data_IF_479439963402
#
_entry.id   IF_479439963402
#
_cell.length_a   1.000
_cell.length_b   1.000
_cell.length_c   1.000
_cell.angle_alpha   90.00
_cell.angle_beta   90.00
_cell.angle_gamma   90.00
#
_symmetry.space_group_name_H-M   'P 1'
#
loop_
_entity.id
_entity.type
_entity.pdbx_description
1 polymer ?
#
# COMPACT_ATOMS: atom_id res chain seq x y z
N UNK A 1 -2.49 3.67 -6.24
CA UNK A 1 -2.57 3.96 -7.20
C UNK A 1 -1.78 4.64 -7.80
N UNK A 2 -1.17 4.75 -8.57
CA UNK A 2 -0.22 5.81 -9.45
C UNK A 2 -0.60 6.15 -10.43
N UNK A 3 -0.91 7.75 -10.44
CA UNK A 3 -1.32 8.26 -11.84
C UNK A 3 -0.95 9.67 -11.76
N UNK A 4 -0.83 10.19 -12.98
CA UNK A 4 0.22 11.46 -13.17
C UNK A 4 1.13 11.87 -12.31
N UNK A 5 2.09 10.62 -12.28
CA UNK A 5 3.37 10.80 -11.46
C UNK A 5 3.02 10.83 -9.44
N UNK A 6 2.00 10.58 -9.06
CA UNK A 6 1.54 10.63 -8.11
C UNK A 6 1.00 9.18 -7.27
N UNK A 7 1.51 8.67 -6.20
CA UNK A 7 0.95 7.57 -5.49
C UNK A 7 0.03 7.93 -4.52
N UNK A 8 -1.63 7.53 -4.58
CA UNK A 8 -2.60 8.00 -4.15
C UNK A 8 -3.31 6.25 -3.36
N UNK A 9 -3.12 6.37 -1.98
CA UNK A 9 -3.68 5.56 -1.39
C UNK A 9 -5.13 5.35 -1.53
N UNK A 10 -5.85 3.94 -2.08
CA UNK A 10 -7.26 4.02 -1.94
C UNK A 10 -7.78 3.23 -1.06
N UNK A 11 -7.70 2.27 -0.64
CA UNK A 11 -7.61 1.47 0.94
C UNK A 11 -7.36 2.34 2.02
N UNK A 12 -8.47 1.69 3.18
CA UNK A 12 -7.95 2.23 4.16
C UNK A 12 -7.89 1.05 5.69
N UNK A 13 -6.81 1.23 5.95
CA UNK A 13 -6.45 0.17 7.12
C UNK A 13 -7.65 0.07 8.03
N UNK A 14 -8.28 -1.38 7.88
CA UNK A 14 -8.96 -1.61 9.58
C UNK A 14 -7.73 -2.24 10.79
N UNK A 15 -7.11 -1.04 10.88
CA UNK A 15 -5.89 -1.02 12.22
C UNK A 15 -6.17 0.08 13.24
N UNK A 16 -5.73 0.09 14.63
CA UNK A 16 -5.95 0.38 15.68
C UNK A 16 -5.68 1.94 15.12
N UNK A 17 -4.31 2.16 14.32
CA UNK A 17 -3.48 2.93 15.07
C UNK A 17 -4.02 3.84 13.01
N UNK A 18 -5.21 3.55 12.26
CA UNK A 18 -5.19 4.45 11.23
C UNK A 18 -6.31 4.84 12.08
N UNK A 19 -7.28 4.10 12.94
CA UNK A 19 -8.66 4.37 13.63
C UNK A 19 -8.32 5.41 14.68
N UNK A 20 -6.79 5.79 15.07
CA UNK A 20 -6.45 6.64 16.48
C UNK A 20 -6.11 8.34 15.14
N UNK A 21 -6.14 8.19 14.50
CA UNK A 21 -5.65 9.22 12.78
C UNK A 21 -7.29 9.46 12.60
N UNK A 22 -8.19 9.04 12.49
CA UNK A 22 -9.21 9.16 12.20
C UNK A 22 -10.03 9.75 13.01
N UNK A 23 -9.83 9.71 14.52
CA UNK A 23 -9.78 10.42 15.78
C UNK A 23 -9.25 11.49 15.72
N UNK A 24 -8.16 11.72 15.08
CA UNK A 24 -7.44 13.12 15.26
C UNK A 24 -6.54 13.16 16.67
N UNK A 25 -6.45 11.86 17.03
CA UNK A 25 -5.46 11.46 18.65
C UNK A 25 -4.05 11.22 18.27
N UNK A 26 -3.55 10.60 16.76
CA UNK A 26 -2.08 10.72 16.60
C UNK A 26 -2.05 11.27 14.84
N UNK A 27 -1.15 11.74 14.68
CA UNK A 27 -0.87 11.90 13.08
C UNK A 27 -0.36 11.05 12.14
N UNK A 28 -0.63 10.92 10.83
CA UNK A 28 -0.59 9.99 9.93
C UNK A 28 1.47 9.37 9.91
N UNK A 29 1.94 10.34 10.58
CA UNK A 29 3.61 10.08 10.86
C UNK A 29 3.73 9.05 12.08
N UNK A 30 2.84 9.56 12.97
CA UNK A 30 2.80 8.40 13.90
C UNK A 30 2.64 6.80 13.65
N UNK A 31 2.17 6.42 12.85
CA UNK A 31 1.28 5.28 12.63
C UNK A 31 2.36 4.30 12.54
N UNK A 32 3.80 5.16 11.99
CA UNK A 32 5.03 4.22 11.68
C UNK A 32 5.64 3.84 12.80
N UNK A 33 5.67 4.28 13.76
CA UNK A 33 6.56 4.10 15.21
C UNK A 33 5.53 3.59 16.34
N UNK A 34 4.14 4.19 16.26
CA UNK A 34 3.25 3.54 17.20
C UNK A 34 3.54 2.09 17.80
N UNK A 35 3.38 1.77 19.34
CA UNK A 35 3.50 0.39 19.87
C UNK A 35 2.49 -0.80 19.55
N UNK A 36 1.22 -0.04 18.57
CA UNK A 36 0.02 -1.19 18.22
C UNK A 36 0.00 -1.03 16.86
N UNK A 37 0.86 -0.39 15.68
CA UNK A 37 0.91 -0.47 14.57
C UNK A 37 0.26 -2.07 13.93
N UNK A 38 0.91 -3.12 14.57
CA UNK A 38 0.26 -4.17 14.04
C UNK A 38 -1.27 -4.66 14.72
N UNK A 39 -1.75 -3.82 15.26
CA UNK A 39 -3.06 -4.18 15.71
C UNK A 39 -4.44 -3.62 14.60
N UNK A 40 -4.37 -4.79 14.26
CA UNK A 40 -5.47 -4.94 13.17
C UNK A 40 -6.97 -5.21 13.92
N UNK A 41 -8.26 -4.85 13.28
CA UNK A 41 -9.47 -4.45 13.97
C UNK A 41 -10.41 -5.45 13.06
N UNK A 42 -9.99 -5.71 11.95
CA UNK A 42 -11.12 -6.36 11.08
C UNK A 42 -9.70 -7.29 10.62
N UNK A 43 -10.04 -8.92 10.35
CA UNK A 43 -10.04 -9.95 9.68
C UNK A 43 -10.81 -10.69 9.33
N UNK A 44 -10.99 -11.89 8.00
CA UNK A 44 -11.58 -13.23 7.84
C UNK A 44 -11.36 -13.74 9.02
N UNK A 45 -11.93 -14.58 8.92
CA UNK A 45 -12.54 -15.73 10.06
C UNK A 45 -12.10 -15.53 11.59
N UNK A 46 -12.58 -13.96 12.08
CA UNK A 46 -12.71 -13.29 13.48
C UNK A 46 -14.18 -13.87 13.81
N UNK A 47 -15.14 -13.61 12.68
CA UNK A 47 -16.65 -13.17 12.70
C UNK A 47 -17.18 -14.18 11.58
N UNK A 48 -18.65 -15.05 11.70
CA UNK A 48 -19.26 -15.60 10.94
C UNK A 48 -19.29 -14.76 9.54
N UNK A 49 -19.64 -12.69 10.27
CA UNK A 49 -19.71 -12.29 9.47
C UNK A 49 -19.12 -11.08 8.96
N UNK A 50 -18.04 -10.49 7.68
CA UNK A 50 -17.18 -9.81 7.66
C UNK A 50 -17.54 -8.57 6.83
N UNK A 51 -17.70 -7.69 7.55
CA UNK A 51 -17.81 -6.16 6.37
C UNK A 51 -16.72 -5.98 5.55
N UNK A 52 -17.33 -5.51 4.58
CA UNK A 52 -15.97 -5.42 3.31
C UNK A 52 -16.10 -4.09 2.61
N UNK A 53 -14.83 -3.27 2.76
CA UNK A 53 -15.08 -1.47 2.10
C UNK A 53 -14.79 -1.86 0.24
N UNK A 54 -15.63 -1.66 -0.22
CA UNK A 54 -15.76 -1.56 -1.84
C UNK A 54 -15.29 -0.38 -2.37
N UNK A 55 -14.63 -0.68 -3.30
CA UNK A 55 -13.52 0.23 -3.69
C UNK A 55 -13.90 0.88 -5.34
N UNK A 56 -14.10 1.76 -6.07
CA UNK A 56 -14.34 1.75 -7.41
C UNK A 56 -13.30 2.96 -7.91
N UNK A 57 -12.28 2.32 -9.17
CA UNK A 57 -11.55 3.57 -9.86
C UNK A 57 -11.36 3.19 -10.93
N UNK A 58 -11.95 4.56 -11.84
CA UNK A 58 -11.55 4.22 -13.41
C UNK A 58 -10.36 4.24 -14.10
N UNK A 59 -9.65 3.41 -14.52
CA UNK A 59 -8.21 3.61 -15.06
C UNK A 59 -8.36 4.30 -16.12
N UNK A 60 -7.51 4.87 -16.59
CA UNK A 60 -6.96 6.11 -17.24
C UNK A 60 -5.38 5.21 -18.20
N UNK A 61 -5.05 5.58 -19.27
CA UNK A 61 -4.21 4.76 -19.72
C UNK A 61 -2.68 5.35 -19.56
N UNK A 62 -1.59 4.78 -18.82
CA UNK A 62 -0.37 5.37 -18.18
C UNK A 62 -0.50 4.99 -16.40
N UNK A 63 -1.77 4.57 -15.84
CA UNK A 63 -1.91 4.42 -14.72
C UNK A 63 -1.07 2.89 -14.04
N UNK A 64 -1.17 2.87 -12.80
CA UNK A 64 -0.50 1.49 -12.44
C UNK A 64 -1.22 1.73 -10.76
N UNK A 65 -1.66 0.47 -10.70
CA UNK A 65 -2.10 -0.20 -9.53
C UNK A 65 -1.25 -0.78 -8.83
N UNK A 66 -0.95 -0.49 -7.63
CA UNK A 66 -0.05 -1.30 -6.33
C UNK A 66 -0.79 -2.14 -5.34
N UNK A 67 -0.74 -3.03 -5.25
CA UNK A 67 -1.33 -3.61 -3.94
C UNK A 67 -0.04 -4.27 -2.83
N UNK A 68 0.24 -3.99 -1.89
CA UNK A 68 0.98 -4.52 -0.96
C UNK A 68 0.62 -4.81 0.11
N UNK A 69 1.37 -5.66 1.20
CA UNK A 69 1.36 -5.93 2.06
C UNK A 69 1.87 -4.99 3.17
N UNK A 70 1.47 -5.14 4.66
CA UNK A 70 2.46 -3.99 5.49
C UNK A 70 3.45 -3.86 5.95
N UNK A 71 4.08 -5.24 5.69
CA UNK A 71 5.41 -5.43 5.70
C UNK A 71 6.30 -4.33 4.14
N UNK A 72 5.73 -4.31 3.31
CA UNK A 72 5.87 -3.21 2.58
C UNK A 72 5.71 -1.57 2.43
N UNK A 73 4.80 -1.13 2.97
CA UNK A 73 4.59 -0.11 3.69
C UNK A 73 4.84 0.49 4.50
N UNK A 74 4.84 -0.07 5.79
CA UNK A 74 5.61 0.16 6.90
C UNK A 74 6.91 0.13 6.84
N UNK A 75 7.91 -0.50 5.61
CA UNK A 75 9.71 -0.39 5.64
C UNK A 75 9.36 0.49 4.69
N UNK A 76 8.70 0.69 3.42
CA UNK A 76 9.67 1.92 2.47
C UNK A 76 7.79 2.66 2.37
N UNK A 77 8.26 3.93 3.12
CA UNK A 77 7.16 4.44 2.55
C UNK A 77 6.43 5.04 1.41
N UNK A 78 5.29 5.69 1.34
CA UNK A 78 4.60 6.40 0.28
C UNK A 78 5.89 6.94 -1.09
N UNK A 79 6.88 8.22 -0.50
CA UNK A 79 7.76 8.87 -1.19
C UNK A 79 8.94 8.03 -2.17
N UNK A 80 9.13 7.00 -1.69
CA UNK A 80 10.21 6.10 -2.00
C UNK A 80 9.54 5.08 -2.86
N UNK A 81 8.14 4.46 -2.40
CA UNK A 81 7.70 3.55 -3.19
C UNK A 81 7.09 4.06 -4.50
N UNK A 82 6.41 5.57 -4.63
CA UNK A 82 6.47 6.65 -5.78
C UNK A 82 7.80 6.81 -7.13
N UNK A 83 8.39 6.75 -5.97
CA UNK A 83 10.13 6.76 -6.79
C UNK A 83 10.55 5.88 -7.58
N UNK A 84 10.15 4.44 -6.96
CA UNK A 84 10.90 3.27 -7.31
C UNK A 84 10.12 3.37 -8.20
N UNK A 85 8.23 2.98 -8.39
CA UNK A 85 7.38 3.04 -8.81
C UNK A 85 7.67 3.56 -10.57
N UNK A 86 8.11 4.78 -10.50
CA UNK A 86 8.26 5.47 -11.68
C UNK A 86 9.87 5.53 -12.13
N UNK A 87 10.85 4.63 -11.80
CA UNK A 87 12.35 4.81 -12.31
C UNK A 87 11.71 3.12 -13.10
N UNK A 88 11.31 2.03 -12.91
CA UNK A 88 10.90 1.20 -13.48
C UNK A 88 9.96 1.04 -14.51
N UNK A 89 10.26 1.01 -15.85
CA UNK A 89 9.20 0.74 -16.69
C UNK A 89 8.22 -0.81 -16.55
N UNK A 90 9.32 -1.80 -16.56
CA UNK A 90 9.43 -3.09 -16.23
C UNK A 90 8.02 -3.13 -14.72
N UNK A 91 6.52 -3.72 -15.04
CA UNK A 91 6.31 -3.66 -13.60
C UNK A 91 6.99 -5.14 -12.45
N UNK A 92 7.67 -6.15 -13.34
CA UNK A 92 8.00 -6.99 -12.66
C UNK A 92 9.45 -6.78 -11.13
N UNK A 93 10.59 -6.04 -12.18
CA UNK A 93 11.55 -5.40 -12.21
C UNK A 93 11.56 -4.07 -10.80
N UNK A 94 9.84 -3.22 -11.27
CA UNK A 94 9.99 -2.58 -9.88
C UNK A 94 9.62 -2.96 -8.72
N UNK A 95 8.81 -4.35 -8.59
CA UNK A 95 7.94 -5.14 -7.68
C UNK A 95 9.58 -5.34 -7.48
N UNK A 96 10.78 -6.09 -7.82
CA UNK A 96 11.82 -6.18 -7.00
C UNK A 96 12.54 -5.31 -6.47
N UNK A 97 12.53 -4.83 -7.11
CA UNK A 97 13.52 -3.22 -6.19
C UNK A 97 12.32 -2.94 -4.93
N UNK A 98 10.88 -3.07 -5.26
CA UNK A 98 10.25 -2.33 -3.73
C UNK A 98 10.37 -3.35 -2.58
N UNK A 99 10.55 -4.79 -2.96
CA UNK A 99 11.07 -5.63 -2.00
C UNK A 99 12.47 -5.33 -1.38
N UNK A 100 13.37 -5.16 -2.20
CA UNK A 100 14.84 -5.25 -2.12
C UNK A 100 15.26 -4.01 -0.86
N UNK A 101 14.04 -2.50 -1.26
CA UNK A 101 13.77 -1.61 -0.53
C UNK A 101 13.01 -2.02 0.67
N UNK A 102 12.74 -2.67 1.22
CA UNK A 102 11.55 -2.91 2.07
C UNK A 102 12.92 -3.84 2.91
N UNK A 103 13.41 -4.64 2.82
CA UNK A 103 14.25 -5.39 3.44
C UNK A 103 15.28 -4.75 3.79
N UNK A 104 15.97 -3.59 2.89
CA UNK A 104 17.08 -3.00 3.26
C UNK A 104 16.93 -1.65 4.46
N UNK A 105 15.36 -1.67 4.67
CA UNK A 105 14.65 -0.58 5.86
C UNK A 105 14.54 -1.19 6.74
N UNK A 106 15.07 -2.77 7.21
CA UNK A 106 14.30 -3.84 8.14
C UNK A 106 14.59 -4.88 8.05
N UNK A 107 13.03 -4.96 6.75
CA UNK A 107 12.41 -6.64 6.80
C UNK A 107 12.39 -7.18 7.49
N UNK A 108 10.81 -6.95 8.38
CA UNK A 108 10.74 -7.27 9.74
C UNK A 108 9.49 -7.92 9.82
N UNK A 109 9.37 -8.09 9.01
CA UNK A 109 7.61 -9.44 8.41
C UNK A 109 8.08 -9.65 6.68
N UNK A 110 7.06 -10.85 6.61
CA UNK A 110 6.76 -10.87 5.04
C UNK A 110 6.31 -9.95 4.22
N UNK A 111 7.33 -9.80 3.06
CA UNK A 111 6.94 -8.57 2.32
C UNK A 111 6.15 -9.38 0.38
N UNK A 112 5.27 -8.51 0.29
CA UNK A 112 4.59 -9.07 -1.11
C UNK A 112 3.97 -7.77 -1.60
N UNK A 113 4.42 -7.53 -3.01
CA UNK A 113 4.12 -6.55 -3.78
C UNK A 113 3.43 -7.24 -5.23
N UNK A 114 2.10 -6.75 -5.26
CA UNK A 114 1.35 -6.60 -6.68
C UNK A 114 1.96 -5.65 -7.45
N UNK A 115 2.01 -5.29 -8.96
CA UNK A 115 1.93 -3.88 -9.89
C UNK A 115 1.15 -4.28 -11.09
N UNK A 116 -0.11 -3.57 -11.54
CA UNK A 116 -0.38 -3.52 -12.97
C UNK A 116 -0.08 -2.31 -13.69
N UNK A 117 0.42 -1.80 -14.36
CA UNK A 117 0.19 -1.08 -15.34
C UNK A 117 -1.01 -1.06 -16.49
N UNK A 118 -1.62 -0.22 -16.51
CA UNK A 118 -2.84 -0.05 -17.45
C UNK A 118 -2.49 0.96 -18.72
N UNK A 119 -2.09 0.27 -19.49
CA UNK A 119 -1.89 1.22 -21.04
C UNK A 119 -2.80 1.22 -21.92
N UNK A 120 -4.21 0.85 -21.50
CA UNK A 120 -5.38 1.38 -22.14
C UNK A 120 -6.01 0.07 -22.74
N UNK A 121 -7.05 0.25 -23.77
CA UNK A 121 -7.76 -0.92 -24.25
C UNK A 121 -7.03 -1.20 -25.80
N UNK A 122 -6.26 -1.78 -26.15
CA UNK A 122 -5.67 -2.36 -27.49
C UNK A 122 -7.06 -1.77 -28.41
N UNK A 123 -6.32 -1.65 -29.52
CA UNK A 123 -7.33 -1.63 -30.94
C UNK A 123 -7.91 -3.14 -31.24
#
# INVERSE_FOLDING_TARGET
LVRDGQLKRISKDHSLVMRLVDLGQITEDDIYTHPQRNAVLRSLGDKPDVEIDLFSVRLKPGDALFLCCDGQWEMTHDPQMNEIIAKHDDPQAACEALVAAANANGGDDNITAVLVRFEGYGE
#
